data_IF_511100313267
#
_entry.id   IF_511100313267
#
_cell.length_a   1.000
_cell.length_b   1.000
_cell.length_c   1.000
_cell.angle_alpha   90.00
_cell.angle_beta   90.00
_cell.angle_gamma   90.00
#
_symmetry.space_group_name_H-M   'P 1'
#
loop_
_entity.id
_entity.type
_entity.pdbx_description
1 polymer ?
#
# COMPACT_ATOMS: atom_id res chain seq x y z
N UNK A 1 -9.80 15.64 12.33
CA UNK A 1 -9.03 14.57 11.41
C UNK A 1 -9.16 13.15 11.28
N UNK A 2 -9.99 13.09 10.61
CA UNK A 2 -10.83 10.92 10.05
C UNK A 2 -9.91 10.50 9.43
N UNK A 3 -9.17 9.48 10.26
CA UNK A 3 -7.78 9.05 10.00
C UNK A 3 -8.73 7.51 9.39
N UNK A 4 -9.52 7.58 8.76
CA UNK A 4 -9.63 6.18 8.01
C UNK A 4 -9.64 6.68 6.64
N UNK A 5 -8.77 6.64 6.41
CA UNK A 5 -8.63 6.62 4.49
C UNK A 5 -9.10 5.74 4.37
N UNK A 6 -10.17 6.13 2.69
CA UNK A 6 -11.40 5.22 2.37
C UNK A 6 -10.24 4.33 1.24
N UNK A 7 -9.57 4.24 1.24
CA UNK A 7 -8.98 3.32 0.54
C UNK A 7 -8.17 2.38 1.50
N UNK A 8 -8.60 2.35 2.47
CA UNK A 8 -8.46 1.21 3.56
C UNK A 8 -7.94 -0.44 2.70
N UNK A 9 -7.48 -1.41 2.89
CA UNK A 9 -7.31 -2.32 2.38
C UNK A 9 -8.62 -3.09 2.83
N UNK A 10 -8.95 -4.19 1.00
CA UNK A 10 -10.05 -4.83 1.55
C UNK A 10 -9.95 -5.93 2.77
N UNK A 11 -10.63 -6.52 3.28
CA UNK A 11 -10.43 -7.31 4.70
C UNK A 11 -10.51 -8.87 4.10
N UNK A 12 -10.48 -8.95 2.59
CA UNK A 12 -9.97 -10.32 2.04
C UNK A 12 -8.60 -10.78 1.69
N UNK A 13 -7.73 -9.38 1.57
CA UNK A 13 -6.79 -9.35 1.27
C UNK A 13 -5.36 -10.38 2.24
N UNK A 14 -4.75 -11.11 1.81
CA UNK A 14 -3.91 -11.68 2.40
C UNK A 14 -3.03 -10.85 2.93
N UNK A 15 -2.12 -11.21 3.98
CA UNK A 15 -1.28 -10.70 5.38
C UNK A 15 0.14 -10.87 5.00
N UNK A 16 0.64 -9.88 4.97
CA UNK A 16 2.16 -9.77 4.53
C UNK A 16 3.14 -10.73 5.82
N UNK A 17 4.75 -10.24 5.40
CA UNK A 17 5.60 -11.21 6.64
C UNK A 17 5.15 -10.78 7.94
N UNK A 18 4.54 -9.68 8.65
CA UNK A 18 4.22 -9.18 10.10
C UNK A 18 2.92 -9.98 10.46
N UNK A 19 2.15 -11.17 9.53
CA UNK A 19 0.97 -12.04 9.26
C UNK A 19 -0.32 -10.88 10.19
N UNK A 20 -0.28 -10.02 9.92
CA UNK A 20 -1.17 -9.09 10.46
C UNK A 20 -2.19 -8.85 9.47
N UNK A 21 -3.57 -9.56 9.48
CA UNK A 21 -4.83 -9.45 9.00
C UNK A 21 -5.18 -8.11 8.53
N UNK A 22 -5.60 -7.34 7.58
CA UNK A 22 -6.71 -6.25 7.19
C UNK A 22 -7.61 -6.30 7.57
N UNK A 23 -8.26 -7.48 8.10
CA UNK A 23 -9.72 -7.54 9.32
C UNK A 23 -9.45 -6.91 10.50
N UNK A 24 -7.72 -7.20 11.03
CA UNK A 24 -7.68 -6.56 12.33
C UNK A 24 -7.32 -4.89 12.37
N UNK A 25 -7.05 -4.30 11.35
CA UNK A 25 -6.61 -2.93 11.24
C UNK A 25 -8.28 -2.14 10.86
N UNK A 26 -9.46 -3.06 10.55
CA UNK A 26 -10.59 -2.54 10.44
C UNK A 26 -11.66 -2.33 11.64
N UNK A 27 -10.95 -3.63 12.60
CA UNK A 27 -12.04 -3.88 13.96
C UNK A 27 -11.35 -3.05 14.68
N UNK A 28 -9.95 -2.51 14.46
CA UNK A 28 -9.08 -1.96 15.53
C UNK A 28 -8.82 -0.64 15.16
N UNK A 29 -9.56 -0.10 14.49
CA UNK A 29 -9.31 1.32 13.90
C UNK A 29 -9.04 2.76 14.33
N UNK A 30 -10.63 2.27 15.67
CA UNK A 30 -10.45 3.25 16.33
C UNK A 30 -9.23 3.43 17.55
N UNK A 31 -8.91 2.39 17.73
CA UNK A 31 -7.55 2.42 19.03
C UNK A 31 -6.43 2.29 18.45
N UNK A 32 -6.27 1.89 17.44
CA UNK A 32 -4.76 1.89 16.20
C UNK A 32 -4.85 3.23 15.59
N UNK A 33 -5.84 4.10 15.14
CA UNK A 33 -5.79 5.62 14.47
C UNK A 33 -4.57 6.45 15.42
N UNK A 34 -4.26 6.83 16.21
CA UNK A 34 -4.11 7.57 17.03
C UNK A 34 -1.93 7.14 16.93
N UNK A 35 -2.43 5.91 17.36
CA UNK A 35 -0.72 5.50 17.50
C UNK A 35 0.07 5.10 15.98
N UNK A 36 -0.54 4.70 15.07
CA UNK A 36 -0.29 4.79 13.30
C UNK A 36 0.06 6.18 13.44
N UNK A 37 -1.21 7.23 13.21
CA UNK A 37 -1.16 8.47 12.49
C UNK A 37 0.56 9.38 13.69
N UNK A 38 0.59 8.80 14.37
CA UNK A 38 1.99 9.59 15.23
C UNK A 38 3.28 8.65 14.64
N UNK A 39 3.11 7.50 14.08
CA UNK A 39 4.33 6.53 13.41
C UNK A 39 4.12 6.98 11.75
N UNK A 40 3.27 7.22 11.30
CA UNK A 40 3.17 7.66 10.05
C UNK A 40 3.85 8.92 9.88
N UNK A 41 3.87 9.97 10.77
CA UNK A 41 4.30 11.26 10.38
C UNK A 41 5.51 10.97 11.02
N UNK A 42 5.80 10.95 11.89
CA UNK A 42 7.54 10.40 11.82
C UNK A 42 8.22 9.99 10.95
N UNK A 43 7.70 8.62 10.38
CA UNK A 43 8.29 7.75 9.35
C UNK A 43 7.97 9.28 8.07
N UNK A 44 7.69 10.12 7.77
CA UNK A 44 7.38 10.80 6.94
C UNK A 44 8.31 11.67 6.99
N UNK A 45 8.62 12.42 7.80
CA UNK A 45 9.38 13.68 8.30
C UNK A 45 10.97 12.92 8.70
N UNK A 46 10.86 12.11 9.23
CA UNK A 46 12.09 11.25 9.10
C UNK A 46 12.75 10.94 7.75
N UNK A 47 11.72 10.52 7.20
CA UNK A 47 12.43 9.66 5.76
C UNK A 47 12.62 8.30 5.71
N UNK A 48 11.99 8.10 7.30
CA UNK A 48 12.96 6.79 7.76
C UNK A 48 11.93 5.45 7.97
N UNK A 49 11.51 4.10 7.34
CA UNK A 49 10.26 3.32 7.62
C UNK A 49 10.85 2.32 8.65
N UNK A 50 10.13 1.87 9.29
CA UNK A 50 10.97 0.65 9.65
C UNK A 50 10.94 -0.56 9.38
N UNK A 51 12.01 -1.12 10.03
CA UNK A 51 12.69 -2.34 8.79
C UNK A 51 11.49 -3.59 8.45
N UNK A 52 10.60 -3.66 9.67
CA UNK A 52 9.63 -5.08 9.47
C UNK A 52 8.44 -4.28 7.72
N UNK A 53 8.70 -3.23 8.16
CA UNK A 53 7.22 -2.59 7.13
C UNK A 53 8.45 -2.63 5.18
N UNK A 54 9.67 -2.97 5.26
CA UNK A 54 10.07 -2.75 4.21
C UNK A 54 10.18 -4.53 3.66
N UNK A 55 10.00 -5.38 4.34
CA UNK A 55 10.23 -6.77 4.30
C UNK A 55 8.90 -7.18 3.49
N UNK A 56 8.91 -7.98 2.67
CA UNK A 56 7.96 -8.65 1.89
C UNK A 56 8.05 -10.25 1.43
N UNK A 57 6.43 -10.69 1.25
CA UNK A 57 6.60 -12.24 1.00
C UNK A 57 6.66 -12.11 -0.52
N UNK A 58 7.46 -12.59 -1.55
CA UNK A 58 7.55 -12.64 -3.13
C UNK A 58 6.72 -14.04 -3.17
N UNK A 59 5.58 -14.02 -4.36
CA UNK A 59 4.63 -15.14 -4.24
C UNK A 59 4.75 -14.99 -5.89
N UNK A 60 5.06 -15.94 -6.71
CA UNK A 60 5.22 -16.56 -7.94
C UNK A 60 2.95 -16.66 -8.38
N UNK A 61 2.90 -15.47 -9.08
CA UNK A 61 1.50 -15.47 -9.31
C UNK A 61 1.64 -16.07 -11.42
N UNK A 62 0.91 -17.35 -11.14
CA UNK A 62 0.90 -17.55 -12.82
C UNK A 62 -0.10 -16.81 -13.78
N UNK A 63 0.49 -16.72 -15.08
CA UNK A 63 0.45 -15.52 -16.01
C UNK A 63 -0.46 -16.19 -17.05
N UNK A 64 0.50 -17.10 -17.50
CA UNK A 64 0.13 -17.74 -19.08
C UNK A 64 1.00 -18.71 -19.89
N UNK A 65 0.50 -20.10 -20.45
CA UNK A 65 2.02 -20.47 -21.02
C UNK A 65 1.88 -21.92 -20.39
N UNK A 66 3.25 -22.37 -20.53
CA UNK A 66 4.00 -23.55 -19.25
C UNK A 66 4.12 -23.23 -18.05
N UNK A 67 3.37 -24.07 -17.09
CA UNK A 67 3.66 -23.97 -15.94
C UNK A 67 4.72 -24.15 -15.17
N UNK A 68 5.73 -24.71 -16.03
CA UNK A 68 7.40 -25.44 -16.02
C UNK A 68 8.18 -24.63 -16.22
N UNK A 69 8.13 -23.74 -16.78
CA UNK A 69 8.76 -22.19 -16.89
C UNK A 69 8.58 -21.11 -16.14
N UNK A 70 9.68 -20.68 -15.51
CA UNK A 70 9.38 -19.34 -14.47
C UNK A 70 8.92 -18.57 -15.18
N UNK A 71 9.86 -18.01 -16.34
CA UNK A 71 9.08 -16.47 -17.11
C UNK A 71 7.59 -16.70 -17.66
N UNK A 72 6.26 -17.31 -16.91
CA UNK A 72 5.16 -17.39 -17.49
C UNK A 72 4.81 -16.97 -15.97
N UNK A 73 5.69 -16.67 -14.61
CA UNK A 73 4.88 -16.39 -13.63
C UNK A 73 5.27 -14.71 -13.09
N UNK A 74 4.71 -14.33 -12.66
CA UNK A 74 4.61 -12.51 -11.92
C UNK A 74 5.13 -13.08 -10.79
N UNK A 75 6.08 -12.30 -10.36
CA UNK A 75 6.41 -11.98 -8.54
C UNK A 75 4.98 -10.78 -8.02
N UNK A 76 4.30 -11.38 -7.48
CA UNK A 76 3.75 -10.69 -6.52
C UNK A 76 4.33 -10.08 -5.36
N UNK A 77 4.16 -9.09 -4.60
CA UNK A 77 5.35 -8.41 -3.13
C UNK A 77 4.15 -8.54 -2.35
N UNK A 78 3.88 -9.49 -1.44
CA UNK A 78 2.63 -9.04 -0.35
C UNK A 78 3.84 -8.36 0.76
N UNK A 79 3.59 -6.96 1.00
CA UNK A 79 3.86 -6.33 2.25
C UNK A 79 2.98 -6.32 3.24
N UNK A 80 3.30 -5.59 4.45
CA UNK A 80 2.81 -5.31 6.09
C UNK A 80 1.17 -4.43 4.94
N UNK A 81 0.13 -4.89 5.68
CA UNK A 81 -1.08 -3.89 5.92
C UNK A 81 -0.63 -2.52 6.43
N UNK A 82 -0.04 -2.17 6.91
CA UNK A 82 0.08 -1.22 7.70
C UNK A 82 0.83 -0.46 6.98
N UNK A 83 1.89 -0.35 5.85
CA UNK A 83 2.88 0.87 5.00
C UNK A 83 1.71 0.52 4.35
N UNK A 84 0.67 -0.38 3.75
CA UNK A 84 0.09 0.12 2.57
C UNK A 84 -0.95 1.21 3.04
N UNK A 85 -1.27 1.22 3.53
CA UNK A 85 -2.09 2.68 4.24
C UNK A 85 -1.28 3.47 4.75
N UNK A 86 -0.21 3.57 4.67
CA UNK A 86 0.24 5.24 4.40
C UNK A 86 0.91 5.41 3.37
N UNK A 87 0.87 4.21 2.39
CA UNK A 87 1.34 4.34 0.85
C UNK A 87 -0.05 5.12 0.13
N UNK A 88 -0.83 4.79 0.61
CA UNK A 88 -2.34 5.85 0.41
C UNK A 88 -2.47 6.87 0.65
N UNK A 89 -2.15 6.71 1.66
CA UNK A 89 -2.31 8.26 1.66
C UNK A 89 -0.78 9.66 1.03
N UNK A 90 0.05 8.83 1.13
CA UNK A 90 0.84 9.64 0.25
C UNK A 90 0.70 9.30 -1.03
N UNK A 91 0.31 8.53 -1.80
CA UNK A 91 -0.24 8.35 -3.24
C UNK A 91 -1.51 9.68 -3.35
N UNK A 92 -2.47 9.85 -2.55
CA UNK A 92 -3.17 10.56 -2.69
C UNK A 92 -2.81 12.00 -2.35
N UNK A 93 -1.61 12.07 -1.36
CA UNK A 93 -1.61 13.49 -1.24
C UNK A 93 -0.43 13.97 -2.85
N UNK A 94 0.52 13.36 -3.60
CA UNK A 94 1.16 13.32 -4.42
C UNK A 94 0.69 12.98 -5.76
N UNK A 95 -0.52 12.91 -5.84
CA UNK A 95 -1.56 12.55 -7.08
C UNK A 95 -2.22 14.42 -6.95
N UNK A 96 -2.66 14.78 -5.82
CA UNK A 96 -3.52 16.13 -5.77
C UNK A 96 -2.57 17.01 -5.96
N UNK A 97 -1.29 16.56 -5.67
CA UNK A 97 -0.14 18.31 -6.07
C UNK A 97 -0.16 17.83 -7.19
N UNK A 98 0.18 16.82 -8.14
CA UNK A 98 0.10 16.16 -9.40
C UNK A 98 -0.93 17.73 -10.05
N UNK A 99 -1.36 16.94 -9.74
CA UNK A 99 -2.99 17.50 -10.62
C UNK A 99 -3.42 19.09 -10.32
N UNK A 100 -3.05 19.29 -9.32
CA UNK A 100 -3.40 21.05 -8.90
C UNK A 100 -1.97 21.45 -9.89
N UNK A 101 -0.90 21.17 -10.15
CA UNK A 101 -0.11 21.91 -11.20
C UNK A 101 -0.04 20.79 -12.31
N UNK A 102 -1.31 20.48 -13.35
CA UNK A 102 -1.31 20.08 -14.39
C UNK A 102 -0.06 19.50 -14.94
N UNK A 103 0.56 18.52 -13.39
CA UNK A 103 2.47 17.99 -14.45
C UNK A 103 1.82 16.60 -15.19
N UNK A 104 1.15 16.19 -14.78
CA UNK A 104 0.36 14.49 -15.83
C UNK A 104 0.20 14.93 -16.93
N UNK A 105 0.91 14.28 -18.13
CA UNK A 105 0.58 14.35 -19.32
C UNK A 105 -0.88 14.35 -19.59
N UNK A 106 -1.46 14.46 -20.50
CA UNK A 106 -2.94 14.08 -21.33
C UNK A 106 -2.86 12.68 -21.87
N UNK A 107 -2.28 12.17 -22.33
CA UNK A 107 -1.72 10.92 -23.06
C UNK A 107 -1.62 10.02 -21.94
N UNK A 108 -1.15 10.08 -20.21
CA UNK A 108 -0.93 9.22 -19.56
C UNK A 108 -2.31 8.27 -19.19
N UNK A 109 -2.43 7.48 -19.98
CA UNK A 109 -3.73 6.44 -19.76
C UNK A 109 -3.15 5.41 -18.45
N UNK A 110 -2.34 5.09 -18.83
CA UNK A 110 -1.67 3.65 -17.20
C UNK A 110 -1.40 4.39 -15.56
N UNK A 111 -2.05 4.25 -14.41
CA UNK A 111 -1.64 4.88 -13.82
C UNK A 111 -2.47 6.16 -13.07
N UNK A 112 -3.28 6.28 -14.03
CA UNK A 112 -4.33 7.60 -13.63
C UNK A 112 -5.18 7.88 -13.66
N UNK A 113 -5.82 9.07 -13.04
CA UNK A 113 -7.24 9.37 -12.47
C UNK A 113 -7.94 10.01 -13.50
N UNK A 114 -8.59 9.35 -14.83
CA UNK A 114 -9.37 9.72 -15.53
C UNK A 114 -10.75 8.61 -15.88
#
# INVERSE_FOLDING_TARGET
MYFICPKSPHTTKSPGPDNLHPKVLKELADVLKLPLSKLYRKSVDEGVLPEHWKAANITPLYKKGSKKKAFNYRPISLTSIVIKVLESILIDAIIKHLDSYNILCREQYGFSWY
#
